data_IF_017990838450
#
_entry.id   IF_017990838450
#
_cell.length_a   1.000
_cell.length_b   1.000
_cell.length_c   1.000
_cell.angle_alpha   90.00
_cell.angle_beta   90.00
_cell.angle_gamma   90.00
#
_symmetry.space_group_name_H-M   'P 1'
#
loop_
_entity.id
_entity.type
_entity.pdbx_description
1 polymer ?
#
# COMPACT_ATOMS: atom_id res chain seq x y z
N UNK A 1 -2.22 -13.60 -24.23
CA UNK A 1 -1.47 -12.77 -23.06
C UNK A 1 -2.69 -12.49 -21.70
N UNK A 2 -2.49 -13.02 -20.82
CA UNK A 2 -3.66 -13.05 -19.13
C UNK A 2 -3.59 -11.95 -19.05
N UNK A 3 -4.60 -10.79 -19.44
CA UNK A 3 -4.81 -9.95 -18.61
C UNK A 3 -5.07 -9.92 -17.16
N UNK A 4 -4.23 -9.63 -16.31
CA UNK A 4 -4.78 -9.71 -15.03
C UNK A 4 -5.01 -8.77 -14.74
N UNK A 5 -6.64 -8.94 -13.73
CA UNK A 5 -7.82 -7.75 -13.53
C UNK A 5 -6.95 -6.48 -12.51
N UNK A 6 -7.53 -5.61 -13.37
CA UNK A 6 -7.22 -4.61 -12.65
C UNK A 6 -6.80 -4.45 -11.13
N UNK A 7 -6.08 -3.95 -10.26
CA UNK A 7 -6.24 -3.65 -8.91
C UNK A 7 -7.68 -3.00 -8.50
N UNK A 8 -8.94 -2.24 -9.07
CA UNK A 8 -9.96 -1.94 -9.09
C UNK A 8 -10.97 -3.43 -9.28
N UNK A 9 -10.36 -4.10 -10.24
CA UNK A 9 -11.61 -5.37 -10.38
C UNK A 9 -11.20 -6.23 -9.31
N UNK A 10 -10.15 -6.42 -8.79
CA UNK A 10 -9.98 -7.38 -7.91
C UNK A 10 -10.73 -7.05 -6.60
N UNK A 11 -10.41 -5.42 -6.06
CA UNK A 11 -11.16 -5.02 -4.68
C UNK A 11 -12.91 -5.19 -5.20
N UNK A 12 -13.27 -4.97 -6.30
CA UNK A 12 -15.12 -4.97 -6.70
C UNK A 12 -15.29 -6.34 -6.20
N UNK A 13 -14.74 -7.34 -6.64
CA UNK A 13 -14.79 -8.68 -6.89
C UNK A 13 -14.63 -9.21 -5.25
N UNK A 14 -13.82 -8.54 -4.54
CA UNK A 14 -14.29 -8.66 -3.00
C UNK A 14 -15.44 -7.80 -2.16
N UNK A 15 -15.51 -6.52 -3.00
CA UNK A 15 -16.93 -6.74 -2.44
C UNK A 15 -18.21 -6.90 -2.53
N UNK A 16 -18.23 -7.57 -3.67
CA UNK A 16 -19.56 -8.07 -4.81
C UNK A 16 -19.52 -9.68 -4.05
N UNK A 17 -19.01 -10.20 -3.49
CA UNK A 17 -18.55 -11.45 -1.92
C UNK A 17 -18.70 -11.25 -0.75
N UNK A 18 -19.00 -9.71 0.10
CA UNK A 18 -19.20 -9.63 0.94
C UNK A 18 -20.51 -10.24 2.08
N UNK A 19 -21.38 -10.87 1.45
CA UNK A 19 -22.39 -11.51 1.88
C UNK A 19 -21.84 -12.84 2.68
N UNK A 20 -20.44 -13.62 2.57
CA UNK A 20 -20.40 -14.80 3.05
C UNK A 20 -19.22 -14.84 3.94
N UNK A 21 -18.80 -13.81 3.99
CA UNK A 21 -17.40 -13.56 4.87
C UNK A 21 -17.20 -12.78 6.08
N UNK A 22 -17.49 -13.04 7.31
CA UNK A 22 -17.69 -12.72 8.25
C UNK A 22 -16.49 -11.36 8.59
N UNK A 23 -16.39 -10.80 8.31
CA UNK A 23 -15.30 -9.61 8.43
C UNK A 23 -15.93 -8.64 9.45
N UNK A 24 -15.02 -8.78 10.26
CA UNK A 24 -14.75 -7.74 11.63
C UNK A 24 -14.66 -6.49 11.35
N UNK A 25 -15.95 -5.50 11.19
CA UNK A 25 -16.07 -4.36 11.40
C UNK A 25 -14.90 -2.99 11.06
N UNK A 26 -13.72 -3.42 11.80
CA UNK A 26 -12.50 -2.67 11.63
C UNK A 26 -12.07 -2.03 10.72
N UNK A 27 -12.67 -2.93 9.38
CA UNK A 27 -11.99 -2.65 7.81
C UNK A 27 -12.66 -1.26 7.16
N UNK A 28 -13.92 -0.74 7.84
CA UNK A 28 -14.17 0.16 7.43
C UNK A 28 -13.76 2.03 7.00
N UNK A 29 -13.03 1.86 8.39
CA UNK A 29 -11.84 2.71 8.46
C UNK A 29 -11.04 2.88 8.22
N UNK A 30 -9.97 1.86 7.68
CA UNK A 30 -8.92 1.57 7.13
C UNK A 30 -9.04 1.31 5.67
N UNK A 31 -10.07 1.18 4.83
CA UNK A 31 -10.27 1.27 3.63
C UNK A 31 -10.16 2.96 3.22
N UNK A 32 -10.64 3.50 3.41
CA UNK A 32 -10.37 5.22 3.00
C UNK A 32 -9.13 5.74 3.28
N UNK A 33 -8.57 5.16 3.87
CA UNK A 33 -7.34 5.75 4.80
C UNK A 33 -5.98 4.79 3.93
N UNK A 34 -6.57 3.78 3.42
CA UNK A 34 -5.60 3.22 1.87
C UNK A 34 -5.59 4.02 0.87
N UNK A 35 -7.03 4.34 0.73
CA UNK A 35 -7.39 5.17 -0.75
C UNK A 35 -6.20 6.12 -0.75
N UNK A 36 -6.71 6.95 0.31
CA UNK A 36 -5.89 8.57 0.49
C UNK A 36 -4.54 8.08 0.84
N UNK A 37 -3.87 7.25 1.45
CA UNK A 37 -2.37 7.21 1.04
C UNK A 37 -1.83 6.52 -0.17
N UNK A 38 -2.17 5.97 -0.82
CA UNK A 38 -2.23 5.02 -2.10
C UNK A 38 -2.34 6.67 -3.49
N UNK A 39 -3.43 7.26 -2.92
CA UNK A 39 -3.36 8.53 -3.97
C UNK A 39 -2.47 9.65 -3.47
N UNK A 40 -2.08 10.01 -2.39
CA UNK A 40 -0.96 10.89 -2.59
C UNK A 40 0.26 10.26 -2.51
N UNK A 41 0.35 8.61 -2.66
CA UNK A 41 1.57 8.75 -3.00
C UNK A 41 1.94 8.75 -4.92
N UNK A 42 0.63 8.72 -5.57
CA UNK A 42 0.35 8.56 -6.68
C UNK A 42 0.36 10.23 -7.22
N UNK A 43 0.12 11.06 -6.37
CA UNK A 43 0.18 12.68 -6.73
C UNK A 43 1.98 13.33 -5.92
N UNK A 44 2.61 12.09 -5.67
CA UNK A 44 4.26 12.41 -5.23
C UNK A 44 4.34 13.40 -6.54
N UNK A 45 5.85 14.57 -6.15
CA UNK A 45 6.29 15.02 -7.22
C UNK A 45 7.23 14.22 -8.37
N UNK A 46 7.33 12.98 -7.61
CA UNK A 46 7.38 11.41 -8.39
C UNK A 46 7.13 11.30 -9.75
N UNK A 47 5.61 11.86 -9.82
CA UNK A 47 4.68 11.52 -10.91
C UNK A 47 5.23 12.76 -12.53
N UNK A 48 6.33 13.57 -11.89
CA UNK A 48 6.31 14.97 -12.95
C UNK A 48 8.39 14.09 -13.43
N UNK A 49 8.42 12.59 -13.18
CA UNK A 49 9.86 12.56 -13.80
C UNK A 49 10.06 11.88 -15.05
N UNK A 50 9.08 11.82 -16.10
CA UNK A 50 8.74 11.43 -17.00
C UNK A 50 7.57 11.91 -18.35
N UNK A 51 8.14 13.32 -19.14
CA UNK A 51 7.97 13.83 -19.87
C UNK A 51 8.43 15.15 -20.54
N UNK A 52 9.18 15.12 -21.24
CA UNK A 52 10.32 16.79 -21.78
C UNK A 52 8.94 17.17 -22.27
N UNK A 53 8.16 17.85 -21.65
CA UNK A 53 7.49 19.09 -22.34
C UNK A 53 7.99 20.02 -23.13
N UNK A 54 7.99 21.42 -24.10
CA UNK A 54 8.60 21.89 -24.59
C UNK A 54 8.52 22.98 -23.36
N UNK A 55 9.08 24.03 -22.99
CA UNK A 55 9.39 24.96 -22.45
C UNK A 55 8.70 25.88 -22.92
N UNK A 56 7.83 26.22 -22.50
CA UNK A 56 7.24 27.62 -22.93
C UNK A 56 7.19 28.29 -21.68
N UNK A 57 7.58 29.45 -21.87
CA UNK A 57 7.68 30.87 -20.97
C UNK A 57 6.59 31.03 -19.83
N UNK A 58 7.01 31.67 -18.85
CA UNK A 58 6.10 32.28 -17.73
C UNK A 58 5.94 31.37 -16.73
N UNK A 59 6.63 30.12 -16.59
CA UNK A 59 6.31 29.34 -14.91
C UNK A 59 7.42 30.19 -14.19
N UNK A 60 7.24 31.38 -13.50
CA UNK A 60 7.52 31.75 -11.86
C UNK A 60 8.52 30.89 -11.32
N UNK A 61 9.79 30.97 -11.81
CA UNK A 61 10.74 30.06 -10.90
C UNK A 61 10.46 30.11 -9.43
N UNK A 62 9.52 28.50 -8.77
CA UNK A 62 8.95 28.82 -7.72
C UNK A 62 10.61 28.28 -6.52
N UNK A 63 10.26 29.52 -5.72
CA UNK A 63 11.41 29.29 -4.40
C UNK A 63 11.92 28.43 -4.30
N UNK A 64 13.22 28.01 -4.21
CA UNK A 64 14.40 26.89 -4.25
C UNK A 64 13.59 26.31 -2.95
N UNK A 65 13.66 26.71 -2.14
CA UNK A 65 12.61 26.50 -0.58
C UNK A 65 11.67 25.58 -0.48
N UNK A 66 10.61 26.19 -1.62
CA UNK A 66 8.98 25.30 -1.64
C UNK A 66 10.19 24.15 -2.38
N UNK A 67 11.11 23.94 -3.51
CA UNK A 67 11.11 23.25 -4.55
C UNK A 67 11.64 22.15 -3.54
N UNK A 68 12.97 22.05 -2.65
CA UNK A 68 13.28 20.84 -1.48
C UNK A 68 12.13 21.04 -0.81
N UNK A 69 11.21 21.49 -0.23
CA UNK A 69 10.39 21.09 1.17
C UNK A 69 8.96 20.58 -0.16
N UNK A 70 8.83 20.70 -1.34
CA UNK A 70 7.42 19.79 -1.62
C UNK A 70 7.06 18.41 -1.58
N UNK A 71 8.07 17.65 -0.89
CA UNK A 71 8.08 16.63 -1.22
C UNK A 71 7.02 15.99 0.30
N UNK A 72 7.24 16.81 1.23
CA UNK A 72 6.43 17.38 2.05
C UNK A 72 5.14 18.32 2.20
N UNK A 73 3.68 17.43 2.96
CA UNK A 73 2.86 18.17 3.14
C UNK A 73 1.60 17.44 1.59
N UNK A 74 2.15 16.32 1.47
CA UNK A 74 0.94 15.60 0.68
C UNK A 74 -0.48 15.45 0.83
N UNK A 75 -1.06 16.15 2.34
CA UNK A 75 -2.03 16.13 3.05
C UNK A 75 -3.28 17.68 3.17
N UNK A 76 -1.79 18.45 3.23
CA UNK A 76 -2.23 20.02 3.02
C UNK A 76 -3.10 20.13 1.76
N UNK A 77 -3.58 21.06 1.83
CA UNK A 77 -4.51 21.92 0.89
C UNK A 77 -3.74 22.53 -0.33
N UNK A 78 -3.69 22.87 -1.33
CA UNK A 78 -2.91 23.64 -2.38
C UNK A 78 -2.10 24.80 -2.14
N UNK A 79 -3.38 25.60 -1.26
CA UNK A 79 -2.93 26.90 -0.61
C UNK A 79 -1.94 26.96 0.39
N UNK A 80 -1.53 25.91 1.11
CA UNK A 80 -1.29 25.65 2.00
C UNK A 80 0.68 25.11 1.44
N UNK A 81 0.20 24.11 0.70
CA UNK A 81 1.60 23.79 -0.29
C UNK A 81 2.69 24.93 -0.89
N UNK A 82 1.84 26.15 -1.02
CA UNK A 82 2.68 27.21 -1.48
C UNK A 82 3.52 27.84 -0.41
N UNK A 83 3.29 28.11 0.79
CA UNK A 83 4.03 28.32 1.86
C UNK A 83 4.76 27.66 2.63
N UNK A 84 6.10 28.68 2.61
CA UNK A 84 7.64 27.54 2.97
C UNK A 84 7.43 27.26 4.55
N UNK A 85 6.66 27.73 5.84
CA UNK A 85 6.99 27.87 6.36
C UNK A 85 5.80 26.85 6.99
N UNK A 86 4.27 26.55 6.26
CA UNK A 86 3.75 25.11 6.78
C UNK A 86 4.68 24.18 6.30
N UNK A 87 5.22 24.01 4.85
CA UNK A 87 5.70 23.03 4.66
C UNK A 87 7.15 22.57 5.30
N UNK A 88 7.67 23.53 6.19
CA UNK A 88 8.62 22.99 7.20
C UNK A 88 8.28 22.74 8.57
N UNK A 89 6.52 23.17 8.50
CA UNK A 89 6.17 22.37 10.01
C UNK A 89 5.91 21.07 9.19
N UNK A 90 5.51 20.82 8.70
CA UNK A 90 5.75 19.78 8.14
C UNK A 90 6.21 18.13 8.04
N UNK A 91 7.46 18.80 7.76
CA UNK A 91 8.63 18.24 7.35
C UNK A 91 8.92 17.98 9.22
N UNK A 92 8.96 18.95 9.87
CA UNK A 92 9.04 18.64 11.47
C UNK A 92 8.22 17.49 12.16
N UNK A 93 7.27 17.32 11.49
CA UNK A 93 5.95 16.97 11.77
C UNK A 93 6.21 15.25 11.06
N UNK A 94 6.96 15.14 10.17
CA UNK A 94 6.84 13.75 9.69
C UNK A 94 8.01 13.39 10.46
N UNK A 95 9.15 13.50 10.91
CA UNK A 95 10.53 13.31 11.08
C UNK A 95 10.05 13.23 12.66
N UNK A 96 9.44 13.76 13.50
CA UNK A 96 8.64 13.55 14.60
C UNK A 96 8.08 11.72 15.03
N UNK A 97 6.88 11.99 13.89
CA UNK A 97 5.94 10.66 13.82
C UNK A 97 6.74 9.42 13.22
N UNK A 98 7.68 9.88 12.54
CA UNK A 98 8.37 8.62 11.83
C UNK A 98 9.24 7.97 13.04
N UNK A 99 10.10 9.01 14.01
CA UNK A 99 10.95 8.32 14.76
C UNK A 99 9.74 7.82 15.83
N UNK A 100 9.17 8.49 16.42
CA UNK A 100 7.64 8.00 17.06
C UNK A 100 7.14 6.61 16.84
N UNK A 101 6.60 6.51 15.60
CA UNK A 101 6.91 4.81 14.91
C UNK A 101 7.70 3.77 15.04
N UNK A 102 8.70 4.22 14.88
CA UNK A 102 9.98 3.08 14.85
C UNK A 102 10.16 3.10 16.17
N UNK A 103 10.62 3.86 17.29
CA UNK A 103 10.20 3.59 18.86
C UNK A 103 9.04 2.78 19.51
N UNK A 104 7.93 3.00 18.63
CA UNK A 104 7.05 1.98 19.14
C UNK A 104 7.03 0.81 18.67
N UNK A 105 7.16 1.00 17.02
CA UNK A 105 7.64 -0.40 16.79
C UNK A 105 9.32 -1.23 17.64
N UNK A 106 10.05 -0.73 17.85
CA UNK A 106 10.83 -1.48 18.55
C UNK A 106 10.41 -1.58 19.87
N UNK A 107 9.72 -1.22 20.91
CA UNK A 107 8.92 -1.47 21.76
C UNK A 107 7.76 -2.70 22.05
N UNK A 108 7.94 -2.98 20.69
CA UNK A 108 6.57 -3.80 20.32
C UNK A 108 5.22 -3.66 20.02
N UNK A 109 4.98 -2.35 20.39
CA UNK A 109 3.70 -1.66 20.46
C UNK A 109 3.47 -0.97 18.79
N UNK A 110 2.54 -2.29 18.41
CA UNK A 110 2.32 -2.26 16.84
C UNK A 110 1.11 -1.36 16.45
N UNK A 111 0.44 -1.07 17.26
CA UNK A 111 -0.75 -0.18 17.09
C UNK A 111 -0.09 1.23 17.30
N UNK A 112 0.93 1.33 17.97
CA UNK A 112 0.84 2.69 17.99
C UNK A 112 2.10 3.15 16.73
N UNK A 113 2.75 1.73 16.61
CA UNK A 113 3.86 2.26 15.44
C UNK A 113 3.01 2.31 14.12
N UNK A 114 1.80 1.54 13.90
CA UNK A 114 0.80 1.59 12.51
C UNK A 114 0.35 3.03 12.38
N UNK A 115 -0.06 3.77 13.78
CA UNK A 115 -1.00 5.24 13.59
C UNK A 115 0.21 6.13 13.50
N UNK A 116 1.84 6.36 13.98
CA UNK A 116 2.48 7.00 13.94
C UNK A 116 3.20 6.94 12.38
N UNK A 117 3.83 5.61 11.93
CA UNK A 117 4.29 5.41 10.81
C UNK A 117 3.19 5.65 9.04
N UNK A 118 1.63 5.82 9.78
CA UNK A 118 0.31 5.42 8.74
C UNK A 118 0.59 7.63 8.60
N UNK A 119 0.24 7.92 9.60
CA UNK A 119 0.33 9.22 9.50
C UNK A 119 1.29 10.25 8.72
N UNK A 120 2.82 9.42 9.87
CA UNK A 120 3.92 10.00 8.44
C UNK A 120 4.01 10.20 6.80
N UNK A 121 3.28 8.86 6.88
CA UNK A 121 3.15 8.08 5.57
C UNK A 121 2.31 9.33 4.45
N UNK A 122 0.87 9.88 5.17
CA UNK A 122 0.53 11.06 4.70
C UNK A 122 1.26 11.96 4.38
N UNK A 123 2.07 12.29 5.23
CA UNK A 123 3.03 13.87 5.21
C UNK A 123 3.72 13.44 3.52
N UNK A 124 4.66 12.59 3.55
CA UNK A 124 5.64 12.19 2.57
C UNK A 124 5.34 11.11 2.18
N UNK A 125 4.42 9.93 1.38
CA UNK A 125 4.63 8.88 0.97
C UNK A 125 5.85 8.59 0.10
N UNK A 126 6.53 7.18 0.65
CA UNK A 126 7.74 6.70 -0.25
C UNK A 126 7.30 5.44 -0.19
N UNK A 127 8.35 4.95 -0.82
CA UNK A 127 8.19 3.06 -0.83
C UNK A 127 8.41 3.01 0.55
N UNK A 128 9.66 3.12 0.74
CA UNK A 128 10.51 2.48 2.28
C UNK A 128 8.91 2.92 3.27
N UNK A 129 8.43 4.08 3.20
CA UNK A 129 7.08 4.18 4.24
C UNK A 129 5.68 3.68 4.10
N UNK A 130 5.70 3.13 3.31
CA UNK A 130 4.57 2.16 2.44
C UNK A 130 5.20 1.17 2.89
N UNK A 131 6.17 0.50 2.96
CA UNK A 131 6.54 -0.81 3.60
C UNK A 131 6.60 -0.57 4.97
N UNK A 132 6.82 0.35 5.44
CA UNK A 132 6.46 -0.01 7.07
C UNK A 132 5.32 0.39 6.91
N UNK A 133 4.36 1.14 6.84
CA UNK A 133 2.83 0.68 7.19
C UNK A 133 2.79 -0.82 6.72
N UNK A 134 2.63 -1.17 5.69
CA UNK A 134 2.42 -2.03 5.02
C UNK A 134 2.61 -3.93 6.00
N UNK A 135 3.96 -3.98 6.51
CA UNK A 135 4.72 -4.15 7.77
C UNK A 135 3.95 -4.56 9.00
N UNK A 136 3.28 -3.01 9.44
CA UNK A 136 2.74 -3.00 10.70
C UNK A 136 1.37 -3.71 10.79
N UNK A 137 0.93 -3.81 9.39
CA UNK A 137 -0.44 -4.54 9.33
C UNK A 137 -0.35 -6.09 9.28
N UNK A 138 1.17 -6.33 8.93
CA UNK A 138 0.90 -7.75 8.46
C UNK A 138 1.04 -8.28 10.26
N UNK A 139 2.10 -7.29 11.29
CA UNK A 139 2.35 -7.83 12.76
C UNK A 139 1.14 -7.87 13.22
N UNK A 140 0.24 -6.98 13.20
CA UNK A 140 -1.31 -7.09 13.20
C UNK A 140 -2.29 -8.27 13.05
N UNK A 141 -1.51 -8.60 11.94
CA UNK A 141 -2.55 -9.92 11.55
C UNK A 141 -3.71 -9.21 10.49
N UNK A 142 -3.15 -8.22 9.70
CA UNK A 142 -3.96 -7.73 8.66
C UNK A 142 -3.88 -7.59 7.37
N UNK A 143 -3.64 -8.79 6.81
CA UNK A 143 -2.45 -9.31 5.16
C UNK A 143 -3.56 -8.78 4.20
N UNK A 144 -4.94 -8.39 4.26
CA UNK A 144 -5.63 -8.17 3.61
C UNK A 144 -5.35 -6.51 3.29
N UNK A 145 -5.10 -5.73 4.27
CA UNK A 145 -4.89 -4.53 4.24
C UNK A 145 -3.42 -4.33 3.78
N UNK A 146 -2.46 -5.12 4.14
CA UNK A 146 -0.97 -5.05 3.74
C UNK A 146 -0.64 -5.25 2.66
N UNK A 147 -1.62 -6.36 1.74
CA UNK A 147 -1.32 -6.66 0.19
C UNK A 147 -1.05 -5.69 -0.92
N UNK A 148 -2.12 -5.03 -0.73
CA UNK A 148 -2.16 -3.56 -1.40
C UNK A 148 -0.99 -2.43 -1.45
N UNK A 149 -0.72 -2.15 -0.11
CA UNK A 149 0.74 -1.46 -0.30
C UNK A 149 2.12 -1.89 -0.90
N UNK A 150 1.99 -3.60 -0.50
CA UNK A 150 3.52 -4.19 -0.89
C UNK A 150 3.07 -4.17 -2.88
N UNK A 151 2.08 -4.90 -2.89
CA UNK A 151 1.72 -4.67 -4.40
C UNK A 151 1.92 -2.78 -5.08
N UNK A 152 1.14 -1.89 -4.61
CA UNK A 152 2.07 -0.67 -5.13
C UNK A 152 3.54 -0.29 -5.07
N UNK A 153 4.44 -0.84 -3.91
CA UNK A 153 5.82 -0.42 -4.00
C UNK A 153 6.43 -1.27 -4.89
N UNK A 154 6.35 -2.47 -5.09
CA UNK A 154 6.47 -3.66 -6.03
C UNK A 154 6.37 -3.02 -7.41
N UNK A 155 5.59 -2.63 -7.84
CA UNK A 155 5.11 -1.93 -9.10
C UNK A 155 5.67 -0.60 -9.56
N UNK A 156 6.08 0.51 -8.72
CA UNK A 156 6.43 1.45 -8.23
C UNK A 156 7.89 2.04 -9.20
N UNK A 157 8.19 2.69 -9.51
CA UNK A 157 9.40 2.92 -10.76
C UNK A 157 10.12 3.61 -9.39
N UNK A 158 9.37 4.59 -8.68
CA UNK A 158 10.10 5.34 -7.74
C UNK A 158 10.78 4.52 -6.44
N UNK A 159 10.55 3.48 -6.37
CA UNK A 159 11.09 2.59 -5.47
C UNK A 159 12.59 1.81 -5.94
N UNK A 160 13.05 1.83 -5.00
CA UNK A 160 14.73 1.02 -5.40
C UNK A 160 14.45 -0.40 -5.63
N UNK A 161 15.42 -1.14 -6.25
CA UNK A 161 15.30 -2.66 -6.31
C UNK A 161 15.29 -3.28 -5.62
N UNK A 162 15.91 -2.94 -4.23
CA UNK A 162 15.93 -3.74 -3.02
C UNK A 162 14.32 -3.22 -2.60
N UNK A 163 13.71 -2.45 -2.48
CA UNK A 163 12.54 -2.36 -1.62
C UNK A 163 11.69 -2.74 -2.71
N UNK A 164 11.46 -3.02 -3.90
CA UNK A 164 10.46 -3.72 -5.26
C UNK A 164 10.84 -5.25 -4.85
N UNK A 165 11.93 -5.83 -4.63
CA UNK A 165 12.21 -7.42 -4.23
C UNK A 165 11.79 -7.53 -2.97
N UNK A 166 12.04 -6.83 -1.88
CA UNK A 166 11.37 -7.16 -0.50
C UNK A 166 9.79 -6.72 -0.54
N UNK A 167 9.04 -6.09 -0.87
CA UNK A 167 7.77 -5.86 -1.56
C UNK A 167 7.07 -7.07 -2.14
N UNK A 168 7.95 -7.32 -3.40
CA UNK A 168 7.57 -8.77 -4.12
C UNK A 168 7.69 -9.83 -3.26
N UNK A 169 8.50 -10.32 -2.68
CA UNK A 169 8.63 -11.31 -1.18
C UNK A 169 7.53 -11.08 -0.34
N UNK A 170 7.27 -10.06 -0.02
CA UNK A 170 6.29 -9.98 1.44
C UNK A 170 4.87 -10.12 0.34
N UNK A 171 4.51 -9.62 -0.09
CA UNK A 171 3.00 -9.64 -1.38
C UNK A 171 2.63 -10.92 -1.32
N UNK A 172 3.62 -11.82 -1.33
CA UNK A 172 3.11 -13.68 -1.90
C UNK A 172 2.60 -13.78 -0.35
N UNK A 173 3.81 -13.74 1.06
CA UNK A 173 3.41 -14.02 2.28
C UNK A 173 2.00 -13.93 2.75
N UNK A 174 1.75 -12.07 2.11
CA UNK A 174 0.55 -11.34 2.40
C UNK A 174 -0.74 -11.65 1.81
N UNK A 175 -0.66 -12.57 0.94
CA UNK A 175 -1.51 -13.08 -0.07
C UNK A 175 -1.87 -14.62 0.24
N UNK A 176 -0.75 -15.29 0.81
CA UNK A 176 -1.21 -16.43 1.50
C UNK A 176 -1.66 -16.72 2.95
N UNK A 177 -1.63 -15.67 3.60
CA UNK A 177 -2.15 -15.33 4.52
C UNK A 177 -3.56 -14.79 4.95
N UNK A 178 -3.66 -14.19 3.43
CA UNK A 178 -5.22 -13.57 3.36
C UNK A 178 -5.84 -14.53 3.06
N UNK A 179 -5.51 -15.60 2.43
CA UNK A 179 -6.24 -16.51 1.56
C UNK A 179 -6.20 -17.98 2.51
N UNK A 180 -5.59 -18.05 3.56
CA UNK A 180 -5.45 -19.54 4.70
C UNK A 180 -6.91 -18.33 5.62
N UNK A 181 -6.99 -17.07 5.93
CA UNK A 181 -8.54 -16.54 6.78
C UNK A 181 -9.89 -16.43 5.96
N UNK A 182 -9.84 -16.54 4.59
CA UNK A 182 -10.78 -16.63 4.07
C UNK A 182 -10.78 -18.24 3.88
N UNK A 183 -10.67 -18.78 4.96
CA UNK A 183 -10.70 -20.38 4.24
C UNK A 183 -10.24 -21.24 3.16
N UNK A 184 -9.65 -20.36 2.73
CA UNK A 184 -9.20 -21.07 0.78
C UNK A 184 -8.46 -22.06 1.13
N UNK A 185 -8.12 -22.98 0.19
CA UNK A 185 -6.88 -24.24 0.23
C UNK A 185 -5.74 -23.10 0.34
N UNK A 186 -4.45 -23.75 0.10
CA UNK A 186 -2.91 -23.54 -0.25
C UNK A 186 -2.63 -23.49 -1.59
N UNK A 187 -2.17 -22.37 -2.18
CA UNK A 187 -2.37 -22.50 -3.77
C UNK A 187 -1.53 -23.64 -3.97
N UNK A 188 -1.76 -25.08 -5.00
CA UNK A 188 -1.27 -26.07 -5.04
C UNK A 188 -1.84 -26.99 -5.02
N UNK A 189 -2.37 -27.03 -3.94
CA UNK A 189 -2.96 -28.62 -3.67
C UNK A 189 -4.72 -28.20 -4.15
N UNK A 190 -4.55 -28.02 -5.60
CA UNK A 190 -6.05 -28.56 -6.08
C UNK A 190 -6.01 -30.41 -5.94
N UNK A 191 -7.31 -30.11 -5.35
CA UNK A 191 -7.52 -32.17 -5.09
C UNK A 191 -7.12 -32.49 -6.61
N UNK A 192 -6.35 -33.70 -6.72
CA UNK A 192 -6.44 -34.46 -8.08
C UNK A 192 -7.45 -34.90 -8.59
N UNK A 193 -8.31 -34.52 -9.15
CA UNK A 193 -9.15 -35.52 -9.15
C UNK A 193 -9.37 -36.62 -9.30
N UNK A 194 -9.77 -37.04 -8.35
CA UNK A 194 -9.79 -38.62 -8.08
C UNK A 194 -10.61 -39.70 -9.18
N UNK A 195 -9.33 -39.64 -9.99
CA UNK A 195 -10.33 -40.84 -11.62
C UNK A 195 -10.87 -41.70 -11.23
N UNK A 196 -12.22 -40.79 -10.80
CA UNK A 196 -13.99 -42.25 -11.28
C UNK A 196 -13.33 -43.49 -12.16
N UNK A 197 -12.28 -44.43 -11.53
CA UNK A 197 -11.49 -45.96 -12.25
C UNK A 197 -12.04 -46.54 -11.09
N UNK A 198 -13.60 -46.63 -11.05
CA UNK A 198 -14.13 -48.68 -10.60
C UNK A 198 -15.87 -48.06 -10.84
N UNK A 199 -16.21 -48.89 -11.36
CA UNK A 199 -17.73 -49.37 -11.46
C UNK A 199 -17.86 -49.21 -12.90
N UNK A 200 -17.25 -49.91 -13.89
CA UNK A 200 -17.94 -50.45 -15.32
C UNK A 200 -16.94 -52.17 -15.78
N UNK A 201 -17.40 -52.51 -14.57
CA UNK A 201 -17.13 -54.34 -15.16
C UNK A 201 -17.80 -54.87 -13.82
N UNK A 202 -18.68 -56.34 -14.65
CA UNK A 202 -19.26 -57.21 -14.16
C UNK A 202 -21.27 -56.79 -13.81
N UNK A 203 -21.70 -56.58 -14.65
CA UNK A 203 -23.15 -57.65 -15.27
C UNK A 203 -22.64 -58.04 -16.59
N UNK A 204 -22.50 -59.04 -16.61
CA UNK A 204 -23.11 -60.12 -17.07
C UNK A 204 -23.83 -61.14 -16.86
#
# INVERSE_FOLDING_TARGET
>A
TLELPTLQTLWQKLIDTRGAIGVDNTARVHEKDLVTLLKAARTGPLAQRSKKLPRDSDAEAADPAIQRLAEYGHQLSEAKRTDPSQLARERRRFDRLRNAGFEANKRGDTRSALRNLYSAALIKPSCAMLLSVANMHMKLNHPTLAAPLYYYVMINEGGTEHERSMAASKLKVANERAREHAGLPPKGLTPRPQQQQQQQQLVT
#
